data_IF_892598759101
#
_entry.id   IF_892598759101
#
_cell.length_a   1.000
_cell.length_b   1.000
_cell.length_c   1.000
_cell.angle_alpha   90.00
_cell.angle_beta   90.00
_cell.angle_gamma   90.00
#
_symmetry.space_group_name_H-M   'P 1'
#
loop_
_entity.id
_entity.type
_entity.pdbx_description
1 polymer ?
#
# COMPACT_ATOMS: atom_id res chain seq x y z
N UNK A 1 -18.78 16.72 40.61
CA UNK A 1 -19.97 16.03 40.02
C UNK A 1 -19.19 15.87 38.91
N UNK A 2 -18.34 14.76 38.46
CA UNK A 2 -17.94 13.74 37.36
C UNK A 2 -19.24 12.98 36.75
N UNK A 3 -19.36 13.61 35.41
CA UNK A 3 -20.51 12.40 35.03
C UNK A 3 -19.78 12.49 33.22
N UNK A 4 -19.20 11.32 33.09
CA UNK A 4 -18.63 10.74 32.11
C UNK A 4 -18.81 9.29 32.39
N UNK A 5 -20.30 8.95 32.07
CA UNK A 5 -20.52 7.38 31.60
C UNK A 5 -21.54 7.84 30.94
N UNK A 6 -21.04 8.05 29.53
CA UNK A 6 -22.27 8.14 28.66
C UNK A 6 -21.60 6.29 28.46
N UNK A 7 -22.16 5.43 28.40
CA UNK A 7 -22.71 4.25 27.83
C UNK A 7 -21.70 3.97 26.55
N UNK A 8 -20.95 2.79 26.41
CA UNK A 8 -20.62 2.39 25.40
C UNK A 8 -21.51 1.15 25.28
N UNK A 9 -22.70 1.70 23.59
CA UNK A 9 -22.69 0.24 23.56
C UNK A 9 -21.85 -0.42 22.42
N UNK A 10 -21.79 -1.83 22.81
CA UNK A 10 -21.19 -3.05 22.08
C UNK A 10 -19.94 -2.66 21.21
N UNK A 11 -18.86 -3.17 22.17
CA UNK A 11 -17.50 -3.46 21.35
C UNK A 11 -16.82 -3.45 22.75
N UNK A 12 -15.88 -4.77 22.15
CA UNK A 12 -14.24 -5.44 23.02
C UNK A 12 -13.21 -4.47 22.89
N UNK A 13 -13.09 -4.05 24.03
CA UNK A 13 -11.79 -2.86 23.94
C UNK A 13 -10.57 -3.65 23.25
N UNK A 14 -10.34 -4.97 23.69
CA UNK A 14 -9.37 -5.86 23.09
C UNK A 14 -9.54 -6.07 21.90
N UNK A 15 -10.62 -5.88 21.29
CA UNK A 15 -10.87 -6.15 19.31
C UNK A 15 -10.57 -5.03 19.18
N UNK A 16 -10.93 -3.90 19.62
CA UNK A 16 -10.24 -2.44 19.13
C UNK A 16 -8.81 -2.15 18.97
N UNK A 17 -8.20 -3.00 20.02
CA UNK A 17 -6.87 -2.97 19.98
C UNK A 17 -6.46 -3.95 19.22
N UNK A 18 -6.94 -4.88 18.71
CA UNK A 18 -6.26 -6.25 17.70
C UNK A 18 -6.67 -5.52 16.72
N UNK A 19 -7.77 -4.94 16.28
CA UNK A 19 -7.46 -4.83 15.12
C UNK A 19 -6.59 -3.18 14.85
N UNK A 20 -6.22 -2.41 15.43
CA UNK A 20 -5.41 -1.28 15.36
C UNK A 20 -3.88 -1.79 15.50
N UNK A 21 -3.57 -3.35 15.71
CA UNK A 21 -1.96 -3.49 16.05
C UNK A 21 -2.22 -4.14 14.24
N UNK A 22 -3.15 -5.06 14.23
CA UNK A 22 -3.01 -5.58 13.01
C UNK A 22 -3.51 -4.88 11.75
N UNK A 23 -4.24 -3.88 12.10
CA UNK A 23 -3.83 -2.80 10.65
C UNK A 23 -2.82 -2.16 10.80
N UNK A 24 -1.83 -1.93 11.66
CA UNK A 24 -0.64 -0.73 11.81
C UNK A 24 0.49 -1.47 11.13
N UNK A 25 0.32 -3.18 11.55
CA UNK A 25 1.13 -4.45 11.34
C UNK A 25 0.91 -4.54 9.68
N UNK A 26 -0.53 -4.98 9.34
CA UNK A 26 -0.86 -5.04 7.78
C UNK A 26 -0.41 -3.78 7.07
N UNK A 27 -0.17 -2.36 7.74
CA UNK A 27 0.35 -1.64 7.02
C UNK A 27 1.73 -0.96 6.87
N UNK A 28 2.31 -1.89 8.11
CA UNK A 28 4.00 -2.23 7.70
C UNK A 28 4.66 -2.93 6.75
N UNK A 29 3.71 -3.84 6.46
CA UNK A 29 4.59 -4.53 5.41
C UNK A 29 3.56 -4.14 4.03
N UNK A 30 2.98 -3.14 3.70
CA UNK A 30 2.09 -2.62 2.56
C UNK A 30 3.21 -1.59 1.65
N UNK A 31 3.23 -2.34 0.63
CA UNK A 31 3.44 -1.16 -0.07
C UNK A 31 2.56 -0.33 -1.17
N UNK A 32 2.43 0.79 -1.67
CA UNK A 32 1.89 1.88 -2.77
C UNK A 32 2.76 1.57 -4.17
N UNK A 33 2.25 0.96 -4.96
CA UNK A 33 2.57 0.86 -6.59
C UNK A 33 1.77 2.58 -7.29
N UNK A 34 2.51 3.39 -7.49
CA UNK A 34 1.52 4.53 -7.72
C UNK A 34 1.96 4.50 -9.80
N UNK A 35 1.07 5.00 -10.26
CA UNK A 35 1.46 5.23 -11.70
C UNK A 35 1.16 4.24 -12.33
N UNK A 36 0.90 2.98 -12.18
CA UNK A 36 0.68 1.84 -13.23
C UNK A 36 -0.73 2.05 -14.05
N UNK A 37 -0.32 1.96 -15.63
CA UNK A 37 -1.71 2.03 -16.44
C UNK A 37 -2.54 1.29 -16.18
N UNK A 38 -3.47 1.86 -16.75
CA UNK A 38 -4.69 0.83 -17.07
C UNK A 38 -4.70 0.21 -17.95
N UNK A 39 -5.82 -0.72 -17.89
CA UNK A 39 -5.60 -1.96 -18.85
C UNK A 39 -7.07 -1.40 -19.30
N UNK A 40 -7.64 -1.59 -20.75
CA UNK A 40 -8.77 -0.90 -21.03
C UNK A 40 -9.50 -2.03 -20.85
N UNK A 41 -9.77 -3.01 -20.36
CA UNK A 41 -10.66 -4.87 -19.80
C UNK A 41 -11.61 -4.04 -19.22
N UNK A 42 -12.89 -4.51 -19.30
CA UNK A 42 -13.92 -3.78 -18.72
C UNK A 42 -14.10 -5.30 -17.85
N UNK A 43 -13.57 -6.31 -17.94
CA UNK A 43 -13.53 -7.27 -16.62
C UNK A 43 -12.96 -6.78 -15.59
N UNK A 44 -13.50 -6.79 -14.44
CA UNK A 44 -12.68 -7.11 -13.05
C UNK A 44 -12.14 -7.62 -12.65
N UNK A 45 -12.16 -9.39 -13.21
CA UNK A 45 -11.67 -10.57 -12.96
C UNK A 45 -9.99 -10.36 -13.53
N UNK A 46 -9.92 -9.99 -15.11
CA UNK A 46 -9.22 -9.86 -15.84
C UNK A 46 -8.74 -8.68 -15.36
N UNK A 47 -8.44 -7.46 -15.24
CA UNK A 47 -8.09 -6.22 -14.75
C UNK A 47 -7.29 -6.53 -13.22
N UNK A 48 -7.98 -7.37 -12.79
CA UNK A 48 -7.17 -7.92 -11.27
C UNK A 48 -6.33 -8.96 -11.28
N UNK A 49 -6.07 -9.86 -12.33
CA UNK A 49 -5.28 -11.00 -12.93
C UNK A 49 -4.02 -9.65 -13.46
N UNK A 50 -4.30 -9.19 -14.08
CA UNK A 50 -3.20 -8.04 -15.22
C UNK A 50 -2.62 -7.27 -13.97
N UNK A 51 -3.05 -6.69 -12.63
CA UNK A 51 -2.66 -6.03 -11.81
C UNK A 51 -1.56 -6.96 -10.88
N UNK A 52 -2.30 -8.73 -10.59
CA UNK A 52 -1.55 -9.08 -9.78
C UNK A 52 -0.16 -9.59 -10.98
N UNK A 53 -0.38 -9.76 -11.76
CA UNK A 53 1.06 -10.20 -12.88
C UNK A 53 1.74 -9.18 -13.19
N UNK A 54 1.93 -8.01 -13.06
CA UNK A 54 2.33 -6.67 -12.89
C UNK A 54 3.35 -6.35 -11.97
N UNK A 55 2.26 -6.78 -11.14
CA UNK A 55 3.04 -6.40 -9.65
C UNK A 55 4.03 -7.33 -9.47
N UNK A 56 3.39 -8.51 -9.80
CA UNK A 56 4.63 -9.61 -9.67
C UNK A 56 5.59 -9.79 -10.17
N UNK A 57 5.48 -9.26 -11.56
CA UNK A 57 6.64 -9.10 -12.64
C UNK A 57 7.97 -8.03 -12.19
N UNK A 58 7.01 -6.67 -11.45
CA UNK A 58 7.96 -5.71 -10.87
C UNK A 58 8.63 -6.27 -9.79
N UNK A 59 8.11 -6.46 -9.03
CA UNK A 59 8.69 -7.54 -7.62
C UNK A 59 10.13 -8.47 -8.37
N UNK A 60 9.23 -9.42 -8.96
CA UNK A 60 10.83 -10.65 -9.81
C UNK A 60 11.67 -9.51 -10.18
N UNK A 61 11.67 -8.26 -10.81
CA UNK A 61 12.76 -8.19 -11.34
C UNK A 61 13.70 -6.97 -10.65
N UNK A 62 12.85 -6.55 -9.21
CA UNK A 62 13.41 -5.83 -8.15
C UNK A 62 14.39 -7.04 -7.46
N UNK A 63 14.34 -8.13 -7.97
CA UNK A 63 15.15 -9.30 -6.97
C UNK A 63 14.66 -9.61 -5.61
N UNK A 64 12.99 -9.13 -5.53
CA UNK A 64 12.43 -9.49 -4.13
C UNK A 64 11.30 -10.54 -3.98
N UNK A 65 12.07 -12.06 -3.47
CA UNK A 65 11.23 -13.23 -3.75
C UNK A 65 10.42 -13.23 -2.84
N UNK A 66 9.27 -12.67 -2.58
CA UNK A 66 8.80 -13.15 -1.87
C UNK A 66 6.90 -13.63 -2.45
N UNK A 67 5.94 -14.24 -1.77
CA UNK A 67 5.21 -14.90 -2.63
C UNK A 67 3.93 -14.07 -1.67
N UNK A 68 3.51 -13.73 -2.75
CA UNK A 68 2.53 -12.70 -2.61
C UNK A 68 1.05 -13.15 -2.78
N UNK A 69 0.33 -13.72 -2.49
CA UNK A 69 -1.19 -14.04 -2.56
C UNK A 69 -1.90 -13.07 -3.24
N UNK A 70 -2.92 -13.56 -4.61
CA UNK A 70 -3.52 -12.45 -4.94
C UNK A 70 -4.24 -11.65 -4.67
N UNK A 71 -4.88 -11.47 -3.02
CA UNK A 71 -5.71 -10.94 -2.59
C UNK A 71 -5.21 -10.26 -1.33
N UNK A 72 -3.45 -9.92 -1.57
CA UNK A 72 -3.22 -9.05 -1.07
C UNK A 72 -2.53 -8.09 -2.26
N UNK A 73 -2.85 -8.03 -3.27
CA UNK A 73 -3.12 -7.05 -4.49
C UNK A 73 -4.43 -5.98 -4.59
N UNK A 74 -4.15 -5.32 -4.34
CA UNK A 74 -5.68 -4.45 -4.07
C UNK A 74 -5.28 -3.22 -5.00
N UNK A 75 -6.11 -2.34 -5.78
CA UNK A 75 -6.14 -1.07 -6.04
C UNK A 75 -6.58 0.10 -5.40
N UNK A 76 -6.12 0.79 -5.41
CA UNK A 76 -7.31 2.46 -4.23
C UNK A 76 -7.85 2.94 -5.70
N UNK A 77 -8.71 3.54 -4.78
CA UNK A 77 -9.45 4.60 -5.95
C UNK A 77 -8.70 6.14 -5.94
N UNK A 78 -7.49 6.61 -5.28
CA UNK A 78 -6.86 6.98 -5.78
C UNK A 78 -6.00 7.22 -6.67
N UNK A 79 -6.02 7.74 -7.80
CA UNK A 79 -5.43 7.38 -9.29
C UNK A 79 -5.69 8.80 -10.29
N UNK A 80 -4.69 8.90 -11.18
CA UNK A 80 -4.77 9.96 -11.90
C UNK A 80 -5.62 9.19 -13.33
N UNK A 81 -6.55 9.75 -14.55
CA UNK A 81 -7.27 9.63 -14.81
C UNK A 81 -5.95 8.22 -16.31
N UNK A 82 -6.80 7.10 -16.26
CA UNK A 82 -5.64 6.15 -17.01
C UNK A 82 -4.77 5.50 -16.08
N UNK A 83 -4.56 5.88 -15.09
CA UNK A 83 -3.36 5.42 -14.12
C UNK A 83 -3.80 4.98 -12.77
N UNK A 84 -3.71 3.80 -12.22
CA UNK A 84 -3.95 3.67 -10.70
C UNK A 84 -2.98 2.98 -9.98
N UNK A 85 -3.24 3.38 -8.83
CA UNK A 85 -2.11 3.06 -7.63
C UNK A 85 -2.62 1.66 -6.72
N UNK A 86 -1.89 0.59 -6.82
CA UNK A 86 -1.95 -0.91 -6.09
C UNK A 86 -1.07 -0.95 -4.94
N UNK A 87 -2.51 -0.87 -3.78
CA UNK A 87 -1.66 -1.89 -2.54
C UNK A 87 -0.82 -3.01 -2.60
N UNK A 88 0.10 -3.43 -2.48
CA UNK A 88 0.41 -5.08 -1.94
C UNK A 88 1.02 -5.04 -0.76
N UNK A 89 0.20 -5.58 -0.02
CA UNK A 89 0.81 -5.91 1.63
C UNK A 89 1.76 -7.53 1.30
N UNK A 90 2.82 -7.10 1.76
CA UNK A 90 3.97 -8.11 1.52
C UNK A 90 4.27 -9.49 2.99
N UNK A 91 4.64 -10.25 3.38
CA UNK A 91 4.57 -11.12 4.20
C UNK A 91 5.67 -10.67 5.09
N UNK A 92 6.63 -9.87 4.64
CA UNK A 92 7.64 -9.44 5.80
C UNK A 92 7.53 -7.88 5.56
N UNK A 93 8.25 -7.42 6.47
CA UNK A 93 8.31 -5.50 6.34
C UNK A 93 9.84 -5.29 6.09
N UNK A 94 10.87 -6.36 6.20
CA UNK A 94 12.08 -6.79 5.27
C UNK A 94 11.87 -6.63 3.83
N UNK A 95 10.83 -7.69 3.19
CA UNK A 95 10.06 -7.73 1.85
C UNK A 95 10.46 -6.21 1.53
N UNK A 96 9.50 -5.62 2.19
CA UNK A 96 8.65 -4.20 1.68
C UNK A 96 9.97 -3.01 1.91
N UNK A 97 10.97 -2.87 2.89
CA UNK A 97 11.97 -2.14 3.03
C UNK A 97 13.33 -2.55 1.39
N UNK A 98 13.26 -3.78 0.85
CA UNK A 98 14.02 -4.20 0.32
C UNK A 98 13.63 -3.76 -1.13
N UNK A 99 11.96 -3.83 -1.30
CA UNK A 99 11.46 -3.59 -2.53
C UNK A 99 11.52 -2.28 -2.96
N UNK A 100 11.19 -1.31 -1.75
CA UNK A 100 11.14 0.31 -1.75
C UNK A 100 12.40 0.49 -1.86
N UNK A 101 13.67 0.16 -1.31
CA UNK A 101 15.24 0.74 -1.63
C UNK A 101 15.64 0.60 -3.41
N UNK A 102 15.26 -0.95 -3.66
CA UNK A 102 15.35 -1.34 -5.23
C UNK A 102 14.19 -0.31 -6.07
N UNK A 103 13.41 -0.57 -5.75
CA UNK A 103 12.47 0.38 -6.52
C UNK A 103 12.73 1.94 -6.82
N UNK A 104 13.18 2.40 -6.06
CA UNK A 104 13.75 3.93 -6.17
C UNK A 104 14.93 4.03 -7.06
N UNK A 105 16.24 3.11 -6.91
CA UNK A 105 16.71 2.86 -7.80
C UNK A 105 16.88 2.41 -9.36
N UNK A 106 16.36 2.13 -9.69
CA UNK A 106 15.59 1.17 -10.65
C UNK A 106 14.65 2.22 -11.68
N UNK A 107 13.71 2.53 -10.96
CA UNK A 107 12.82 3.15 -11.78
C UNK A 107 13.38 4.51 -12.36
N UNK A 108 14.44 4.57 -11.65
CA UNK A 108 15.56 5.98 -12.27
C UNK A 108 15.95 5.55 -13.67
N UNK A 109 15.93 4.14 -14.24
CA UNK A 109 17.03 3.44 -14.69
C UNK A 109 16.29 3.24 -16.35
N UNK A 110 15.03 3.12 -15.69
CA UNK A 110 14.58 2.40 -16.99
C UNK A 110 13.39 3.11 -17.49
N UNK A 111 13.32 4.08 -18.83
CA UNK A 111 12.43 4.55 -19.44
C UNK A 111 10.81 3.95 -19.32
N UNK A 112 10.85 2.75 -19.59
CA UNK A 112 9.22 2.15 -19.46
C UNK A 112 8.59 2.28 -18.32
N UNK A 113 9.05 2.93 -17.26
CA UNK A 113 8.27 2.98 -15.79
C UNK A 113 8.08 4.15 -15.31
N UNK A 114 8.81 5.03 -16.03
CA UNK A 114 9.03 6.59 -15.76
C UNK A 114 8.01 7.12 -15.01
N UNK A 115 6.98 6.67 -14.41
CA UNK A 115 5.55 6.94 -14.09
C UNK A 115 5.35 6.39 -12.75
N UNK A 116 6.25 4.99 -12.73
CA UNK A 116 5.87 4.31 -11.74
C UNK A 116 6.93 4.66 -10.40
N UNK A 117 6.10 4.63 -9.34
CA UNK A 117 6.84 4.99 -8.03
C UNK A 117 6.41 3.82 -7.22
N UNK A 118 7.30 3.49 -6.48
CA UNK A 118 6.99 2.56 -4.99
C UNK A 118 7.52 3.45 -3.32
N UNK A 119 6.29 3.38 -2.94
CA UNK A 119 6.41 4.12 -1.76
C UNK A 119 5.59 3.16 -0.77
N UNK A 120 6.40 3.29 0.95
CA UNK A 120 5.14 2.83 1.99
C UNK A 120 4.24 3.02 1.90
N UNK A 121 3.05 2.29 2.25
CA UNK A 121 1.51 2.28 2.35
C UNK A 121 1.52 2.54 3.65
N UNK A 122 1.81 3.95 4.05
CA UNK A 122 1.37 4.92 5.35
C UNK A 122 -0.01 5.20 5.68
N UNK A 123 -0.40 5.03 6.75
CA UNK A 123 -2.05 5.27 6.95
C UNK A 123 -2.51 6.23 7.18
N UNK A 124 -3.79 6.58 7.18
CA UNK A 124 -4.30 7.50 7.01
C UNK A 124 -4.29 8.27 8.50
N UNK A 125 -4.47 8.19 9.74
CA UNK A 125 -3.82 8.98 10.76
C UNK A 125 -2.20 9.19 10.73
N UNK A 126 -1.34 8.63 10.46
CA UNK A 126 -0.17 8.93 10.35
C UNK A 126 0.41 9.82 8.91
N UNK A 127 -0.33 9.67 8.23
CA UNK A 127 -0.62 10.89 6.68
C UNK A 127 -1.12 12.43 7.65
N UNK A 128 -2.26 12.03 8.08
CA UNK A 128 -3.25 13.20 9.06
C UNK A 128 -1.81 13.57 10.05
N UNK A 129 -0.91 12.73 11.14
CA UNK A 129 -0.05 13.34 11.53
C UNK A 129 1.55 13.82 11.23
N UNK A 130 1.83 13.38 10.07
CA UNK A 130 3.02 13.90 9.06
C UNK A 130 2.36 15.39 9.14
N UNK A 131 1.19 15.74 8.05
CA UNK A 131 0.46 16.58 7.91
C UNK A 131 0.24 17.75 9.24
N UNK A 132 -0.16 17.30 10.06
CA UNK A 132 -0.32 18.15 11.51
C UNK A 132 1.59 18.23 11.64
N UNK A 133 2.06 17.77 11.86
CA UNK A 133 3.88 18.09 12.58
C UNK A 133 4.54 18.65 11.54
N UNK A 134 3.69 18.81 10.12
CA UNK A 134 5.02 19.77 9.67
C UNK A 134 6.13 19.52 8.88
N UNK A 135 6.47 17.96 9.22
CA UNK A 135 7.74 17.54 8.34
C UNK A 135 7.22 17.30 6.75
N UNK A 136 8.35 18.34 6.05
CA UNK A 136 8.16 18.06 4.43
C UNK A 136 8.53 17.10 3.88
N UNK A 137 7.64 16.62 3.06
CA UNK A 137 7.99 15.65 2.25
C UNK A 137 8.76 15.91 1.64
N UNK A 138 10.16 15.45 1.42
CA UNK A 138 11.20 15.46 0.95
C UNK A 138 10.77 14.60 -0.40
N UNK A 139 10.86 15.82 -1.36
CA UNK A 139 10.51 16.23 -2.94
C UNK A 139 11.11 15.04 -3.75
#
# INVERSE_FOLDING_TARGET
>A
MSRFLTNHPSGDPLRAFRESVNESNRQACSVVFKGISEYGSVDEAENKREDYTTVTDIIRWLGVFDVIPESNVRRTLTGIPNRRNIIVTLNSQTSRELLIQRGRVWLETEDRLRYVTIEEAVSHSELQARRILGTPERR
#
